data_IF_727769371041
#
_entry.id   IF_727769371041
#
_cell.length_a   1.000
_cell.length_b   1.000
_cell.length_c   1.000
_cell.angle_alpha   90.00
_cell.angle_beta   90.00
_cell.angle_gamma   90.00
#
_symmetry.space_group_name_H-M   'P 1'
#
loop_
_entity.id
_entity.type
_entity.pdbx_description
1 polymer ?
#
# COMPACT_ATOMS: atom_id res chain seq x y z
N UNK A 1 18.24 -11.24 -9.36
CA UNK A 1 17.29 -12.30 -8.73
C UNK A 1 16.33 -11.72 -8.63
N UNK A 2 15.54 -11.04 -8.53
CA UNK A 2 13.85 -10.59 -8.96
C UNK A 2 13.22 -10.77 -10.15
N UNK A 3 14.20 -11.30 -10.68
CA UNK A 3 13.78 -11.71 -12.10
C UNK A 3 12.32 -12.64 -12.47
N UNK A 4 12.63 -13.76 -11.48
CA UNK A 4 11.79 -14.75 -11.51
C UNK A 4 10.22 -14.26 -10.99
N UNK A 5 10.31 -13.31 -10.23
CA UNK A 5 9.03 -12.95 -9.80
C UNK A 5 8.13 -11.59 -11.12
N UNK A 6 9.50 -10.80 -11.31
CA UNK A 6 8.88 -9.55 -12.30
C UNK A 6 9.59 -9.64 -14.00
N UNK A 7 10.20 -10.59 -14.64
CA UNK A 7 10.62 -11.02 -15.41
C UNK A 7 10.46 -9.85 -16.53
N UNK A 8 9.50 -9.37 -17.13
CA UNK A 8 9.22 -8.45 -18.31
C UNK A 8 9.54 -7.23 -17.81
N UNK A 9 9.77 -6.72 -16.59
CA UNK A 9 10.58 -5.46 -16.37
C UNK A 9 11.72 -5.10 -16.45
N UNK A 10 12.46 -4.16 -17.04
CA UNK A 10 13.68 -3.67 -17.23
C UNK A 10 14.47 -3.31 -15.76
N UNK A 11 14.07 -3.00 -15.11
CA UNK A 11 14.15 -3.22 -13.52
C UNK A 11 13.87 -3.55 -12.59
N UNK A 12 14.06 -5.65 -12.40
CA UNK A 12 13.12 -5.56 -11.22
C UNK A 12 13.03 -5.75 -10.15
N UNK A 13 14.47 -5.14 -9.57
CA UNK A 13 14.83 -4.44 -8.71
C UNK A 13 14.42 -3.68 -8.25
N UNK A 14 14.33 -2.58 -8.85
CA UNK A 14 13.85 -1.34 -8.35
C UNK A 14 11.95 -1.51 -8.53
N UNK A 15 11.55 -2.76 -8.85
CA UNK A 15 9.61 -2.76 -8.70
C UNK A 15 9.75 -3.51 -7.25
N UNK A 16 10.46 -4.27 -7.15
CA UNK A 16 10.81 -5.07 -5.42
C UNK A 16 10.81 -4.37 -4.91
N UNK A 17 11.81 -3.31 -4.52
CA UNK A 17 12.16 -1.99 -3.45
C UNK A 17 10.98 -1.17 -3.82
N UNK A 18 10.10 -0.96 -4.73
CA UNK A 18 9.18 -0.24 -4.60
C UNK A 18 8.09 -0.76 -3.90
N UNK A 19 7.68 -2.31 -4.59
CA UNK A 19 6.65 -2.92 -3.22
C UNK A 19 7.27 -3.32 -1.94
N UNK A 20 8.50 -2.92 -2.08
CA UNK A 20 8.70 -3.74 0.00
C UNK A 20 8.80 -2.15 0.42
N UNK A 21 9.01 -1.02 0.23
CA UNK A 21 8.46 0.30 0.48
C UNK A 21 6.79 0.83 0.84
N UNK A 22 6.49 0.30 -0.34
CA UNK A 22 4.72 0.53 0.27
C UNK A 22 4.31 -0.73 0.85
N UNK A 23 4.91 -1.92 0.82
CA UNK A 23 4.28 -2.85 1.70
C UNK A 23 4.84 -2.36 3.45
N UNK A 24 5.66 -1.98 3.36
CA UNK A 24 6.31 -0.85 4.55
C UNK A 24 5.37 0.13 5.17
N UNK A 25 4.65 0.96 3.94
CA UNK A 25 4.11 2.05 4.74
C UNK A 25 3.27 1.39 5.44
N UNK A 26 2.24 0.27 4.26
CA UNK A 26 0.80 -0.17 4.54
C UNK A 26 0.46 -0.72 5.68
N UNK A 27 2.04 -1.42 6.48
CA UNK A 27 2.73 -2.00 7.58
C UNK A 27 2.44 -1.32 8.75
N UNK A 28 2.92 0.08 8.25
CA UNK A 28 3.15 1.40 9.16
C UNK A 28 1.51 2.06 9.73
N UNK A 29 1.23 1.89 8.43
CA UNK A 29 -0.64 2.50 8.59
C UNK A 29 -1.42 1.37 9.39
N UNK A 30 -1.24 0.33 9.26
CA UNK A 30 -1.96 -0.70 10.40
C UNK A 30 -1.31 -0.71 11.42
N UNK A 31 0.41 -0.67 11.66
CA UNK A 31 0.26 -0.63 13.04
C UNK A 31 -0.02 0.62 14.06
N UNK A 32 -0.13 1.72 13.14
CA UNK A 32 -0.77 3.08 13.72
C UNK A 32 -1.94 2.84 14.60
N UNK A 33 -2.91 2.73 13.24
CA UNK A 33 -4.17 2.20 13.85
C UNK A 33 -4.29 1.22 14.78
N UNK A 34 -3.37 -0.18 14.99
CA UNK A 34 -3.07 -0.97 16.19
C UNK A 34 -2.81 -0.40 17.63
N UNK A 35 -1.77 0.85 17.73
CA UNK A 35 -1.54 1.39 18.80
C UNK A 35 -2.63 2.35 19.32
N UNK A 36 -3.54 2.74 19.09
CA UNK A 36 -4.30 3.82 19.16
C UNK A 36 -5.52 3.02 19.81
N UNK A 37 -6.07 1.32 19.11
CA UNK A 37 -7.46 1.50 18.78
C UNK A 37 -7.39 -0.37 19.52
N UNK A 38 -6.01 -0.53 19.31
CA UNK A 38 -5.51 -2.44 19.73
C UNK A 38 -5.68 -3.32 18.91
N UNK A 39 -5.06 -4.07 19.00
CA UNK A 39 -4.44 -5.09 18.03
C UNK A 39 -5.96 -5.73 17.58
N UNK A 40 -6.61 -6.10 18.52
CA UNK A 40 -7.73 -7.01 18.06
C UNK A 40 -8.98 -6.02 17.70
N UNK A 41 -8.89 -4.80 17.91
CA UNK A 41 -10.00 -4.14 17.51
C UNK A 41 -10.27 -4.58 16.07
N UNK A 42 -11.75 -4.54 15.43
CA UNK A 42 -12.24 -5.05 14.29
C UNK A 42 -11.33 -4.31 13.49
N UNK A 43 -11.39 -2.53 13.03
CA UNK A 43 -10.75 -1.70 12.12
C UNK A 43 -9.66 -1.99 11.98
N UNK A 44 -8.19 -2.77 13.20
CA UNK A 44 -6.92 -3.02 13.57
C UNK A 44 -7.08 -4.39 12.54
N UNK A 45 -7.66 -5.27 12.30
CA UNK A 45 -8.11 -6.54 11.61
C UNK A 45 -8.13 -6.09 10.26
N UNK A 46 -9.17 -5.39 10.17
CA UNK A 46 -9.42 -5.09 8.40
C UNK A 46 -8.45 -3.93 8.00
N UNK A 47 -7.82 -3.25 8.27
CA UNK A 47 -6.59 -2.95 7.95
C UNK A 47 -5.06 -3.92 7.90
N UNK A 48 -5.02 -4.73 8.51
CA UNK A 48 -4.23 -5.84 8.15
C UNK A 48 -4.28 -6.92 7.28
N UNK A 49 -6.53 -7.07 7.26
CA UNK A 49 -6.32 -7.70 6.00
C UNK A 49 -6.01 -7.15 4.40
N UNK A 50 -6.58 -5.90 4.66
CA UNK A 50 -6.29 -4.83 3.48
C UNK A 50 -4.72 -4.93 3.22
N UNK A 51 -3.96 -4.67 3.94
CA UNK A 51 -2.79 -4.39 4.19
C UNK A 51 -2.05 -5.96 3.25
N UNK A 52 -2.68 -6.92 3.61
CA UNK A 52 -2.15 -8.19 2.65
C UNK A 52 -2.78 -8.42 1.48
N UNK A 53 -3.90 -8.16 1.28
CA UNK A 53 -4.33 -8.39 0.50
C UNK A 53 -4.13 -6.97 -0.99
N UNK A 54 -3.97 -6.15 -0.05
CA UNK A 54 -3.16 -4.66 -1.13
C UNK A 54 -2.01 -5.27 -1.74
N UNK A 55 -1.14 -5.66 -1.17
CA UNK A 55 0.28 -6.65 -1.45
C UNK A 55 -0.02 -7.50 -2.28
N UNK A 56 -0.49 -8.58 -2.03
CA UNK A 56 -1.17 -9.76 -3.32
C UNK A 56 -1.71 -8.86 -4.50
N UNK A 57 -2.93 -8.23 -4.58
CA UNK A 57 -2.93 -7.54 -5.73
C UNK A 57 -2.02 -6.70 -6.36
N UNK A 58 -1.12 -6.27 -6.06
CA UNK A 58 0.01 -5.37 -6.39
C UNK A 58 0.90 -6.27 -7.23
N UNK A 59 1.73 -7.63 -6.69
CA UNK A 59 2.06 -8.59 -6.97
C UNK A 59 1.85 -9.06 -8.40
N UNK A 60 0.38 -9.30 -7.99
CA UNK A 60 -0.04 -10.25 -9.63
C UNK A 60 -0.54 -9.00 -10.33
N UNK A 61 -0.70 -7.78 -10.63
CA UNK A 61 -1.08 -6.93 -11.59
C UNK A 61 0.34 -6.63 -11.78
N UNK A 62 1.40 -6.68 -11.34
CA UNK A 62 2.45 -6.12 -11.95
C UNK A 62 3.38 -7.55 -12.65
N UNK A 63 2.98 -8.69 -12.10
CA UNK A 63 3.21 -10.00 -13.05
C UNK A 63 2.84 -10.12 -14.24
N UNK A 64 3.89 -10.74 -15.25
CA UNK A 64 3.10 -11.10 -16.94
C UNK A 64 1.63 -11.93 -16.86
N UNK A 65 0.66 -11.82 -17.67
CA UNK A 65 -0.30 -12.34 -17.59
C UNK A 65 -1.13 -12.57 -16.39
N UNK A 66 -0.57 -11.35 -15.17
CA UNK A 66 -1.53 -11.70 -14.12
C UNK A 66 -3.07 -10.71 -14.02
N UNK A 67 -3.05 -9.94 -13.25
CA UNK A 67 -4.40 -9.27 -12.59
C UNK A 67 -4.36 -8.07 -13.63
N UNK A 68 -5.46 -7.83 -14.47
CA UNK A 68 -5.77 -6.93 -15.33
C UNK A 68 -6.17 -5.52 -14.56
N UNK A 69 -6.99 -4.42 -15.89
CA UNK A 69 -7.23 -3.17 -15.36
C UNK A 69 -8.41 -2.82 -14.46
N UNK A 70 -9.08 -3.75 -13.90
CA UNK A 70 -9.93 -4.28 -12.69
C UNK A 70 -9.31 -4.15 -11.29
N UNK A 71 -8.23 -5.02 -11.55
CA UNK A 71 -7.80 -5.70 -10.36
C UNK A 71 -6.74 -3.95 -9.93
N UNK A 72 -6.28 -3.35 -10.59
CA UNK A 72 -5.50 -2.30 -10.72
C UNK A 72 -6.33 -1.24 -9.89
N UNK A 73 -7.82 -1.08 -10.18
CA UNK A 73 -8.67 0.26 -9.62
C UNK A 73 -8.78 -0.61 -8.33
N UNK A 74 -9.55 -2.15 -8.08
CA UNK A 74 -10.00 -2.21 -6.46
C UNK A 74 -8.52 -2.15 -5.89
N UNK A 75 -7.35 -2.21 -6.34
CA UNK A 75 -5.91 -1.75 -5.48
C UNK A 75 -5.73 -0.41 -5.24
N UNK A 76 -6.27 0.21 -6.05
CA UNK A 76 -6.33 1.90 -6.03
C UNK A 76 -7.93 2.27 -4.30
N UNK A 77 -8.89 1.69 -4.69
CA UNK A 77 -9.56 1.61 -3.73
C UNK A 77 -9.48 1.36 -2.47
N UNK A 78 -8.82 0.44 -2.45
CA UNK A 78 -8.34 -0.35 -1.29
C UNK A 78 -6.93 0.36 -0.72
N UNK A 79 -5.62 0.62 -1.12
CA UNK A 79 -5.14 1.66 -0.88
C UNK A 79 -6.09 3.14 -0.45
N UNK A 80 -6.74 4.09 -1.14
CA UNK A 80 -7.43 4.74 -0.52
C UNK A 80 -7.87 4.57 0.61
N UNK A 81 -8.92 3.60 0.93
CA UNK A 81 -9.16 2.96 2.53
C UNK A 81 -8.15 2.77 3.10
N UNK A 82 -7.28 2.17 2.94
CA UNK A 82 -6.02 2.37 4.24
C UNK A 82 -5.99 3.36 5.15
N UNK A 83 -5.85 4.82 3.84
CA UNK A 83 -5.16 6.18 3.84
C UNK A 83 -6.50 6.29 5.05
N UNK A 84 -7.44 6.57 4.33
CA UNK A 84 -8.74 6.99 5.05
C UNK A 84 -9.17 6.44 6.76
N UNK A 85 -8.96 5.23 6.34
CA UNK A 85 -8.91 4.52 7.65
C UNK A 85 -8.16 5.17 8.93
N UNK A 86 -6.38 5.19 8.48
CA UNK A 86 -5.71 5.60 9.18
C UNK A 86 -5.57 6.96 9.53
N UNK A 87 -5.58 7.90 8.37
CA UNK A 87 -5.86 9.30 9.05
C UNK A 87 -6.66 9.57 9.66
N UNK A 88 -8.72 9.21 9.68
CA UNK A 88 -9.60 8.64 10.74
C UNK A 88 -9.04 8.70 11.69
N UNK A 89 -8.25 7.57 12.04
CA UNK A 89 -7.90 7.31 13.23
C UNK A 89 -7.30 8.06 13.81
N UNK A 90 -5.96 8.46 13.35
CA UNK A 90 -5.44 9.75 13.76
C UNK A 90 -5.84 11.19 14.22
N UNK A 91 -6.94 11.22 13.49
CA UNK A 91 -7.93 12.79 13.69
C UNK A 91 -8.55 12.79 14.75
N UNK A 92 -9.22 11.40 14.91
CA UNK A 92 -9.92 11.39 16.25
C UNK A 92 -9.36 10.92 17.55
N UNK A 93 -8.27 10.31 17.57
CA UNK A 93 -7.31 10.41 18.66
C UNK A 93 -5.97 11.30 19.21
N UNK A 94 -5.70 12.51 18.55
CA UNK A 94 -4.60 12.89 18.82
C UNK A 94 -3.57 13.14 20.04
N UNK A 95 -2.49 11.76 19.60
CA UNK A 95 -1.65 12.04 21.27
C UNK A 95 -0.71 12.82 21.02
N UNK A 96 -1.38 14.45 21.07
CA UNK A 96 0.20 15.01 20.77
C UNK A 96 1.00 15.00 19.41
N UNK A 97 2.13 16.27 19.46
CA UNK A 97 2.58 16.11 18.49
C UNK A 97 3.64 14.92 18.16
N UNK A 98 4.51 14.25 18.88
CA UNK A 98 4.95 13.30 18.75
C UNK A 98 4.45 11.75 18.10
N UNK A 99 3.22 12.36 18.03
CA UNK A 99 2.37 10.52 17.51
C UNK A 99 1.82 10.79 16.48
N UNK A 100 1.97 12.24 15.68
CA UNK A 100 0.89 13.17 15.07
C UNK A 100 1.83 13.14 14.32
N UNK A 101 3.40 13.30 13.75
CA UNK A 101 4.48 13.91 13.20
C UNK A 101 4.57 12.58 11.55
N UNK A 102 4.88 11.70 12.61
CA UNK A 102 5.50 9.78 12.32
C UNK A 102 3.96 9.90 11.23
N UNK A 103 2.94 9.87 11.73
CA UNK A 103 1.20 9.30 11.14
C UNK A 103 1.91 10.58 9.80
N UNK A 104 1.80 11.96 9.93
CA UNK A 104 1.61 12.33 8.76
C UNK A 104 2.89 11.71 7.54
N UNK A 105 3.90 11.93 8.23
CA UNK A 105 5.33 11.19 7.08
C UNK A 105 4.84 10.54 6.65
N UNK A 106 4.73 8.97 7.23
CA UNK A 106 4.16 7.88 6.45
C UNK A 106 2.10 7.97 5.63
N UNK A 107 1.87 8.75 5.36
CA UNK A 107 0.86 9.27 4.83
C UNK A 107 0.90 9.82 3.84
N UNK A 108 1.95 10.87 4.02
CA UNK A 108 2.39 11.55 3.20
C UNK A 108 3.68 10.64 1.87
N UNK A 109 4.05 9.54 2.08
CA UNK A 109 4.73 8.68 1.75
C UNK A 109 4.16 7.90 1.10
N UNK A 110 3.09 7.23 1.53
CA UNK A 110 2.15 6.31 1.50
C UNK A 110 1.10 7.16 0.14
N UNK A 111 0.59 8.36 -0.18
CA UNK A 111 -0.27 8.87 -0.81
C UNK A 111 0.78 9.30 -2.20
N UNK A 112 1.97 9.41 -1.94
CA UNK A 112 3.10 9.51 -2.75
C UNK A 112 3.08 8.40 -3.67
N UNK A 113 3.33 6.96 -2.56
CA UNK A 113 3.36 6.05 -3.91
C UNK A 113 2.45 5.46 -4.53
N UNK A 114 0.98 6.29 -3.99
CA UNK A 114 0.05 5.50 -4.76
C UNK A 114 -0.36 6.26 -6.20
N UNK A 115 0.60 7.72 -6.15
CA UNK A 115 0.65 8.02 -7.36
C UNK A 115 1.71 7.45 -7.92
N UNK A 116 2.49 6.99 -8.13
CA UNK A 116 3.64 6.48 -8.34
C UNK A 116 3.19 5.25 -9.03
N UNK A 117 2.31 4.11 -8.04
CA UNK A 117 1.77 3.19 -8.89
C UNK A 117 0.83 3.51 -10.16
N UNK A 118 0.11 4.62 -10.15
CA UNK A 118 -0.48 4.90 -11.41
C UNK A 118 0.17 4.46 -12.87
N UNK A 119 1.24 5.54 -12.36
CA UNK A 119 2.26 5.05 -13.86
C UNK A 119 2.46 3.63 -14.45
N UNK A 120 3.33 3.06 -13.02
CA UNK A 120 3.96 1.43 -13.30
C UNK A 120 2.67 0.95 -13.36
N UNK A 121 1.29 1.07 -13.06
CA UNK A 121 0.46 0.58 -13.74
C UNK A 121 -0.18 0.56 -14.91
N UNK A 122 0.34 1.90 -15.59
CA UNK A 122 0.25 2.01 -16.63
C UNK A 122 1.13 1.55 -17.77
N UNK A 123 2.38 1.48 -17.71
CA UNK A 123 3.32 0.75 -17.99
C UNK A 123 2.87 -0.75 -18.02
N UNK A 124 2.53 -1.73 -17.09
CA UNK A 124 1.81 -2.87 -16.77
C UNK A 124 0.96 -3.41 -17.62
N UNK A 125 0.03 -1.83 -17.67
CA UNK A 125 -0.92 -2.97 -18.79
C UNK A 125 -1.38 -2.27 -20.14
N UNK A 126 0.06 -1.96 -20.77
CA UNK A 126 -0.21 -1.40 -21.72
C UNK A 126 0.93 -2.24 -23.12
N UNK A 127 2.48 -2.52 -22.03
CA UNK A 127 2.82 -2.90 -22.68
C UNK A 127 2.51 -4.11 -22.80
N UNK A 128 2.03 -4.90 -23.88
CA UNK A 128 1.49 -6.49 -24.23
C UNK A 128 2.99 -7.32 -24.36
#
# INVERSE_FOLDING_TARGET
MFDWLFPNWSNPAGIALLLGVRLGCNVALTALVARRLGRRHRRTVAMAAGTLASTVITVLVLRPGGLGLAASRVEFVLQLTLLAVAGYTVAREPRGVRGVLPALGVGLVATFLTLVMVVVYGEALVAP
#
